data_IF_317997679602
#
_entry.id   IF_317997679602
#
_cell.length_a   1.000
_cell.length_b   1.000
_cell.length_c   1.000
_cell.angle_alpha   90.00
_cell.angle_beta   90.00
_cell.angle_gamma   90.00
#
_symmetry.space_group_name_H-M   'P 1'
#
loop_
_entity.id
_entity.type
_entity.pdbx_description
1 polymer ?
#
# COMPACT_ATOMS: atom_id res chain seq x y z
N UNK A 1 -19.94 14.42 24.55
CA UNK A 1 -19.84 13.66 23.23
C UNK A 1 -18.29 13.37 23.05
N UNK A 2 -17.79 12.11 22.52
CA UNK A 2 -16.02 12.73 22.58
C UNK A 2 -15.96 13.22 20.53
N UNK A 3 -14.94 13.11 20.61
CA UNK A 3 -14.48 14.14 19.78
C UNK A 3 -13.25 13.14 18.94
N UNK A 4 -13.30 12.54 17.48
CA UNK A 4 -12.41 11.51 17.61
C UNK A 4 -11.36 12.21 16.40
N UNK A 5 -10.31 12.07 16.12
CA UNK A 5 -9.59 12.24 15.47
C UNK A 5 -9.35 11.18 14.58
N UNK A 6 -9.69 11.47 13.00
CA UNK A 6 -9.01 9.77 12.46
C UNK A 6 -8.48 9.70 11.52
N UNK A 7 -7.09 9.33 11.58
CA UNK A 7 -6.18 9.12 10.38
C UNK A 7 -6.76 8.35 9.34
N UNK A 8 -6.63 8.80 8.04
CA UNK A 8 -7.21 8.04 6.86
C UNK A 8 -6.25 8.14 5.70
N UNK A 9 -5.92 7.61 4.85
CA UNK A 9 -5.43 7.41 3.56
C UNK A 9 -6.08 8.34 2.62
N UNK A 10 -5.98 9.57 2.28
CA UNK A 10 -6.20 10.40 0.75
C UNK A 10 -5.44 10.59 0.45
N UNK A 11 -4.14 9.59 -0.51
CA UNK A 11 -3.34 9.62 -1.19
C UNK A 11 -3.34 9.20 -2.17
N UNK A 12 -4.63 9.81 -2.80
CA UNK A 12 -5.49 9.44 -4.50
C UNK A 12 -5.41 10.58 -5.28
N UNK A 13 -4.23 10.20 -6.04
CA UNK A 13 -4.04 11.23 -7.30
C UNK A 13 -5.30 11.59 -8.10
N UNK A 14 -5.79 10.18 -8.68
CA UNK A 14 -6.88 9.71 -9.87
C UNK A 14 -7.70 10.78 -9.58
N UNK A 15 -8.49 11.09 -10.89
CA UNK A 15 -9.89 11.81 -10.94
C UNK A 15 -10.65 11.02 -10.49
N UNK A 16 -11.05 9.49 -10.84
CA UNK A 16 -11.66 8.23 -10.29
C UNK A 16 -11.59 8.06 -8.96
N UNK A 17 -11.12 8.84 -7.99
CA UNK A 17 -11.08 8.53 -6.95
C UNK A 17 -11.94 8.08 -5.70
N UNK A 18 -12.98 8.01 -6.33
CA UNK A 18 -14.55 7.66 -5.78
C UNK A 18 -14.48 6.32 -5.82
N UNK A 19 -14.09 5.70 -6.87
CA UNK A 19 -14.00 3.70 -6.98
C UNK A 19 -13.21 3.16 -6.37
N UNK A 20 -12.07 4.07 -6.02
CA UNK A 20 -10.63 3.25 -5.11
C UNK A 20 -11.30 2.97 -3.66
N UNK A 21 -10.68 1.65 -3.52
CA UNK A 21 -10.82 0.85 -2.59
C UNK A 21 -11.10 1.79 -1.08
N UNK A 22 -9.78 2.45 -1.32
CA UNK A 22 -8.99 3.33 -0.24
C UNK A 22 -9.86 4.38 0.16
N UNK A 23 -10.90 5.13 -0.79
CA UNK A 23 -11.73 6.17 -0.79
C UNK A 23 -13.03 5.46 -0.37
N UNK A 24 -13.30 4.23 -0.67
CA UNK A 24 -14.49 3.67 0.06
C UNK A 24 -14.53 3.03 1.58
N UNK A 25 -13.66 2.32 2.00
CA UNK A 25 -13.34 2.50 3.68
C UNK A 25 -12.95 3.50 4.19
N UNK A 26 -12.37 4.89 3.59
CA UNK A 26 -12.25 5.83 4.46
C UNK A 26 -13.86 6.46 4.62
N UNK A 27 -14.78 6.30 3.40
CA UNK A 27 -16.21 6.66 4.09
C UNK A 27 -17.08 5.59 4.96
N UNK A 28 -16.60 4.56 4.81
CA UNK A 28 -17.07 3.36 5.74
C UNK A 28 -16.71 3.77 7.02
N UNK A 29 -15.37 4.51 7.33
CA UNK A 29 -14.67 4.26 8.70
C UNK A 29 -15.36 5.90 9.20
N UNK A 30 -15.51 7.17 8.37
CA UNK A 30 -16.24 8.28 8.83
C UNK A 30 -17.82 7.66 9.29
N UNK A 31 -18.67 7.01 8.55
CA UNK A 31 -19.94 6.38 8.69
C UNK A 31 -20.06 5.91 10.12
N UNK A 32 -19.24 4.54 10.60
CA UNK A 32 -19.05 4.02 11.33
C UNK A 32 -18.53 5.05 12.83
N UNK A 33 -18.05 6.13 12.66
CA UNK A 33 -17.38 7.05 14.21
C UNK A 33 -18.23 7.96 13.91
N UNK A 34 -19.05 8.30 13.70
CA UNK A 34 -19.77 9.31 13.26
C UNK A 34 -21.38 8.99 13.79
N UNK A 35 -21.55 7.85 14.28
CA UNK A 35 -22.63 7.07 15.06
C UNK A 35 -22.79 7.37 16.50
N UNK A 36 -23.94 7.45 16.73
CA UNK A 36 -23.77 7.90 18.44
C UNK A 36 -24.02 9.17 18.66
N UNK A 37 -23.53 10.19 17.66
CA UNK A 37 -23.66 11.83 17.40
C UNK A 37 -21.92 12.36 18.15
N UNK A 38 -21.12 11.14 17.99
CA UNK A 38 -19.53 11.48 17.52
C UNK A 38 -19.07 12.29 16.97
N UNK A 39 -18.44 13.71 17.48
CA UNK A 39 -17.67 14.53 16.29
C UNK A 39 -16.09 13.94 15.48
N UNK A 40 -15.97 14.27 14.25
CA UNK A 40 -14.55 13.34 13.71
C UNK A 40 -14.09 14.49 12.84
N UNK A 41 -13.13 14.89 13.68
CA UNK A 41 -11.98 15.57 12.42
C UNK A 41 -11.00 14.44 11.96
N UNK A 42 -11.29 14.91 11.06
CA UNK A 42 -10.33 13.83 9.70
C UNK A 42 -8.71 14.76 9.17
N UNK A 43 -8.06 13.69 9.63
CA UNK A 43 -6.48 14.19 9.19
C UNK A 43 -5.70 12.91 8.21
N UNK A 44 -5.60 13.75 7.18
CA UNK A 44 -4.93 13.19 6.11
C UNK A 44 -4.02 13.66 5.05
N UNK A 45 -3.67 13.10 3.96
CA UNK A 45 -2.50 13.56 3.47
C UNK A 45 -2.72 13.26 1.87
N UNK A 46 -2.02 14.40 0.93
CA UNK A 46 -1.97 14.07 -0.67
C UNK A 46 -0.91 13.97 -0.92
N UNK A 47 -0.14 13.58 -1.97
CA UNK A 47 1.20 13.71 -2.62
C UNK A 47 2.15 14.08 -1.64
N UNK A 48 3.63 14.55 -2.29
CA UNK A 48 4.62 15.01 -1.55
C UNK A 48 4.85 16.54 -1.88
N UNK A 49 3.95 17.26 -1.42
CA UNK A 49 4.40 19.04 -1.62
C UNK A 49 5.94 19.39 -0.77
N UNK A 50 6.09 20.61 -1.38
CA UNK A 50 7.56 21.29 -1.02
C UNK A 50 7.02 22.24 0.11
N UNK A 51 5.35 22.47 0.04
CA UNK A 51 4.96 23.87 0.91
C UNK A 51 2.96 23.87 0.49
N UNK A 52 2.63 24.88 0.67
CA UNK A 52 0.91 24.83 0.30
C UNK A 52 0.90 24.72 -1.15
N UNK A 53 0.45 24.23 -1.92
CA UNK A 53 0.14 23.18 -3.01
C UNK A 53 -1.46 23.60 -3.28
N UNK A 54 -2.05 24.13 -4.05
CA UNK A 54 -3.23 24.30 -3.94
C UNK A 54 -4.04 23.03 -5.01
N UNK A 55 -3.40 22.53 -6.01
CA UNK A 55 -3.23 21.02 -6.41
C UNK A 55 -3.69 19.78 -5.81
N UNK A 56 -2.95 19.74 -4.93
CA UNK A 56 -2.99 18.93 -3.38
C UNK A 56 -3.38 18.86 -2.43
N UNK A 57 -4.93 20.37 -2.70
CA UNK A 57 -5.70 20.30 -1.51
C UNK A 57 -6.60 18.92 -1.16
N UNK A 58 -6.94 18.53 -0.03
CA UNK A 58 -7.72 17.72 0.58
C UNK A 58 -9.16 17.98 0.09
N UNK A 59 -9.82 19.31 -0.59
CA UNK A 59 -10.94 20.30 -0.58
C UNK A 59 -11.62 19.28 -1.58
N UNK A 60 -11.57 18.70 -2.30
CA UNK A 60 -11.88 17.92 -3.85
C UNK A 60 -12.45 16.89 -2.75
N UNK A 61 -12.43 16.21 -1.57
CA UNK A 61 -12.33 14.95 -1.07
C UNK A 61 -13.95 14.87 -0.10
N UNK A 62 -13.98 16.42 0.47
CA UNK A 62 -15.04 16.73 1.64
C UNK A 62 -16.67 16.38 0.76
N UNK A 63 -16.81 17.04 -0.11
CA UNK A 63 -18.32 17.17 -0.99
C UNK A 63 -18.43 15.24 -1.23
N UNK A 64 -17.55 14.38 -1.79
CA UNK A 64 -18.01 12.96 -2.17
C UNK A 64 -17.73 12.32 -0.93
N UNK A 65 -17.01 12.22 0.31
CA UNK A 65 -16.59 12.14 1.69
C UNK A 65 -18.48 11.43 2.01
N UNK A 66 -18.77 12.60 1.90
CA UNK A 66 -20.18 13.18 2.44
C UNK A 66 -21.04 12.35 2.09
N UNK A 67 -21.08 12.42 0.45
CA UNK A 67 -22.26 11.54 -0.48
C UNK A 67 -21.75 10.13 0.50
N UNK A 68 -20.59 9.70 0.67
CA UNK A 68 -20.50 8.03 0.45
C UNK A 68 -20.63 7.87 1.81
N UNK A 69 -20.31 8.71 2.75
CA UNK A 69 -20.97 7.89 4.30
C UNK A 69 -21.74 8.73 4.55
N UNK A 70 -23.11 9.05 3.69
CA UNK A 70 -23.90 9.87 4.28
C UNK A 70 -23.91 10.76 5.58
N UNK A 71 -23.01 12.03 5.72
CA UNK A 71 -22.50 12.73 6.48
C UNK A 71 -22.34 14.30 6.10
N UNK A 72 -22.33 14.59 6.57
CA UNK A 72 -21.87 16.66 5.86
C UNK A 72 -20.14 16.55 5.98
N UNK A 73 -19.54 16.57 5.19
CA UNK A 73 -18.12 16.51 5.85
C UNK A 73 -17.91 17.98 5.02
N UNK A 74 -17.36 18.83 6.27
CA UNK A 74 -17.17 20.32 6.33
C UNK A 74 -15.49 20.06 6.03
N UNK A 75 -14.66 20.79 5.52
CA UNK A 75 -13.83 21.52 4.92
C UNK A 75 -13.18 22.39 5.76
N UNK A 76 -12.25 22.37 6.25
CA UNK A 76 -11.29 23.38 7.02
C UNK A 76 -9.94 23.85 6.05
N UNK A 77 -10.18 24.89 5.98
CA UNK A 77 -9.05 25.31 4.71
C UNK A 77 -7.70 25.97 5.22
N UNK A 78 -7.71 25.85 7.00
CA UNK A 78 -6.38 26.61 7.28
C UNK A 78 -6.14 25.66 8.46
N UNK A 79 -4.91 26.54 9.19
CA UNK A 79 -4.17 25.45 10.39
C UNK A 79 -4.30 26.54 11.35
N UNK A 80 -5.28 27.53 11.89
CA UNK A 80 -5.16 28.08 12.94
C UNK A 80 -5.89 26.88 13.88
N UNK A 81 -5.04 26.18 14.77
CA UNK A 81 -5.71 25.39 15.66
C UNK A 81 -6.41 25.41 17.03
N UNK A 82 -6.29 26.91 17.41
CA UNK A 82 -7.10 27.51 18.30
C UNK A 82 -8.89 28.22 17.80
N UNK A 83 -8.71 28.31 16.30
CA UNK A 83 -9.77 28.42 15.69
C UNK A 83 -10.60 27.48 15.23
N UNK A 84 -9.73 26.30 15.10
CA UNK A 84 -10.59 25.23 14.58
C UNK A 84 -10.78 24.58 15.93
N UNK A 85 -10.12 24.41 17.30
CA UNK A 85 -10.61 23.76 18.31
C UNK A 85 -12.10 24.93 18.36
N UNK A 86 -12.16 26.18 18.52
CA UNK A 86 -13.71 26.29 18.49
C UNK A 86 -14.51 25.73 18.12
N UNK A 87 -14.37 25.97 16.37
CA UNK A 87 -15.18 25.59 15.64
C UNK A 87 -16.09 24.06 16.16
N UNK A 88 -14.81 23.39 15.53
CA UNK A 88 -15.44 21.53 16.34
C UNK A 88 -15.69 21.66 17.72
N UNK A 89 -15.15 22.38 18.59
CA UNK A 89 -16.46 22.20 20.38
C UNK A 89 -17.73 23.12 19.97
N UNK A 90 -18.10 23.74 19.17
CA UNK A 90 -19.12 24.59 19.14
C UNK A 90 -20.33 23.88 18.07
N UNK A 91 -19.53 23.06 17.37
CA UNK A 91 -20.59 22.15 16.25
C UNK A 91 -21.08 20.78 16.99
N UNK A 92 -22.62 20.61 16.53
CA UNK A 92 -23.38 19.55 16.99
C UNK A 92 -22.85 18.09 16.78
N UNK A 93 -23.46 17.39 17.66
CA UNK A 93 -23.04 16.12 17.77
C UNK A 93 -22.84 15.39 16.36
N UNK A 94 -22.11 14.68 15.91
CA UNK A 94 -22.32 13.65 14.72
C UNK A 94 -21.35 14.88 13.46
N UNK A 95 -21.05 16.07 13.79
CA UNK A 95 -20.12 16.45 12.78
C UNK A 95 -19.36 15.88 12.04
N UNK A 96 -18.85 16.23 11.33
CA UNK A 96 -17.23 15.70 10.43
C UNK A 96 -16.77 16.97 9.82
N UNK A 97 -15.42 16.92 10.38
CA UNK A 97 -14.51 18.47 9.56
C UNK A 97 -13.02 16.90 8.95
N UNK A 98 -13.23 17.68 7.74
CA UNK A 98 -11.84 17.40 6.85
C UNK A 98 -10.94 18.32 6.99
N UNK A 99 -9.67 18.15 7.78
CA UNK A 99 -8.29 19.25 7.68
C UNK A 99 -8.09 19.16 6.15
N UNK A 100 -7.52 20.40 6.34
CA UNK A 100 -6.40 20.59 4.63
C UNK A 100 -5.07 19.60 5.11
N UNK A 101 -4.81 19.53 3.96
CA UNK A 101 -3.41 18.40 3.40
C UNK A 101 -2.37 18.70 4.60
N UNK A 102 -1.80 17.95 5.69
CA UNK A 102 -1.12 17.76 6.61
C UNK A 102 0.31 17.98 6.17
N UNK A 103 0.66 17.27 5.59
CA UNK A 103 1.75 17.65 4.34
C UNK A 103 2.40 19.16 3.84
N UNK A 104 1.33 19.76 4.38
CA UNK A 104 1.92 21.33 4.20
C UNK A 104 2.15 22.17 4.94
N UNK A 105 2.76 21.57 6.35
CA UNK A 105 2.89 21.93 7.60
C UNK A 105 4.19 21.04 7.69
N UNK A 106 5.32 21.92 7.89
CA UNK A 106 6.77 21.55 7.87
C UNK A 106 6.95 20.39 8.86
N UNK A 107 6.39 20.65 10.02
CA UNK A 107 6.12 19.80 11.19
C UNK A 107 5.38 18.28 11.00
N UNK A 108 5.16 18.56 9.96
CA UNK A 108 4.24 16.63 10.00
C UNK A 108 5.26 15.84 9.39
N UNK A 109 6.12 15.89 8.54
CA UNK A 109 7.04 14.92 7.85
C UNK A 109 8.51 15.12 9.44
N UNK A 110 8.65 15.77 9.83
CA UNK A 110 9.88 15.94 11.05
C UNK A 110 9.57 15.09 12.42
N UNK A 111 7.81 14.34 12.33
CA UNK A 111 7.52 14.18 13.57
C UNK A 111 7.40 15.18 14.97
N UNK A 112 6.88 16.45 14.45
CA UNK A 112 7.18 17.27 15.25
C UNK A 112 6.18 17.00 16.14
N UNK A 113 6.64 17.47 17.75
CA UNK A 113 5.58 16.80 18.97
C UNK A 113 5.06 18.40 19.23
N UNK A 114 5.83 19.44 18.53
CA UNK A 114 4.53 20.51 18.78
C UNK A 114 2.94 20.45 18.06
N UNK A 115 3.46 20.43 16.61
CA UNK A 115 2.28 20.07 15.26
C UNK A 115 1.41 19.07 16.00
N UNK A 116 2.19 17.87 16.56
CA UNK A 116 1.34 16.89 16.61
C UNK A 116 0.33 16.97 18.36
N UNK A 117 0.85 17.74 19.24
CA UNK A 117 0.21 19.02 20.62
C UNK A 117 -0.92 19.54 19.95
N UNK A 118 -0.83 19.98 18.86
CA UNK A 118 -1.79 21.33 18.66
C UNK A 118 -2.75 19.76 17.83
N UNK A 119 -2.97 19.33 16.86
CA UNK A 119 -3.63 18.36 16.50
C UNK A 119 -4.24 17.72 17.40
N UNK A 120 -3.64 17.05 18.73
CA UNK A 120 -4.33 16.48 19.68
C UNK A 120 -5.19 17.42 20.69
N UNK A 121 -4.93 18.40 20.28
CA UNK A 121 -6.12 19.21 21.30
C UNK A 121 -7.36 19.53 20.33
N UNK A 122 -7.65 19.14 19.21
CA UNK A 122 -8.65 19.20 18.46
C UNK A 122 -9.64 17.69 18.74
N UNK A 123 -9.16 16.52 19.99
CA UNK A 123 -9.62 16.01 20.01
C UNK A 123 -9.74 14.91 21.25
N UNK A 124 -10.72 14.18 21.47
CA UNK A 124 -10.60 13.11 22.96
C UNK A 124 -9.97 12.20 22.30
N UNK A 125 -10.02 11.26 21.33
CA UNK A 125 -9.66 10.31 21.17
C UNK A 125 -8.87 10.50 19.79
N UNK A 126 -7.35 8.93 19.69
CA UNK A 126 -6.91 9.45 18.25
C UNK A 126 -7.36 7.73 17.71
N UNK A 127 -7.76 7.54 16.74
CA UNK A 127 -7.81 6.37 15.44
C UNK A 127 -7.06 6.56 14.41
N UNK A 128 -5.78 5.61 14.46
CA UNK A 128 -5.27 5.42 13.15
C UNK A 128 -5.88 4.73 12.26
N UNK A 129 -6.22 4.81 10.80
CA UNK A 129 -6.76 3.77 10.06
C UNK A 129 -5.93 3.77 8.79
N UNK A 130 -4.92 4.62 8.84
CA UNK A 130 -4.02 4.69 7.85
C UNK A 130 -3.19 3.50 7.64
N UNK A 131 -3.03 2.25 7.41
CA UNK A 131 -1.79 0.77 7.28
C UNK A 131 -0.85 1.76 6.53
N UNK A 132 -1.13 2.36 5.41
CA UNK A 132 -0.08 2.39 4.01
C UNK A 132 1.29 3.32 4.65
N UNK A 133 0.79 4.23 5.71
CA UNK A 133 2.13 5.52 6.31
C UNK A 133 1.84 5.26 7.67
N UNK A 134 1.47 3.76 8.36
CA UNK A 134 2.04 3.82 9.97
C UNK A 134 3.14 3.27 9.88
N UNK A 135 4.11 2.60 8.93
CA UNK A 135 5.40 2.58 9.32
C UNK A 135 6.19 4.04 9.51
N UNK A 136 5.50 5.13 8.95
CA UNK A 136 6.17 6.46 8.73
C UNK A 136 5.80 7.45 9.97
N UNK A 137 7.23 7.69 10.54
CA UNK A 137 7.11 8.75 12.04
C UNK A 137 6.99 9.67 11.50
N UNK A 138 5.50 10.42 11.24
CA UNK A 138 5.19 11.48 10.88
C UNK A 138 4.02 11.83 11.88
N UNK A 139 4.43 13.32 12.14
CA UNK A 139 3.52 13.79 13.80
C UNK A 139 1.73 13.52 13.84
N UNK A 140 1.73 13.16 12.33
CA UNK A 140 0.08 12.85 12.49
C UNK A 140 -0.36 11.43 12.69
N UNK A 141 0.81 10.47 13.04
CA UNK A 141 0.90 8.76 12.73
C UNK A 141 1.42 8.53 14.16
N UNK A 142 3.11 9.33 14.76
CA UNK A 142 3.51 8.63 15.20
C UNK A 142 3.59 9.49 16.81
N UNK A 143 4.15 10.44 16.62
CA UNK A 143 3.91 11.72 18.01
C UNK A 143 2.74 11.97 18.40
N UNK A 144 1.69 11.43 17.57
CA UNK A 144 0.78 12.33 18.20
C UNK A 144 -0.46 11.27 19.12
N UNK A 145 0.04 10.01 19.16
CA UNK A 145 0.18 9.09 20.02
C UNK A 145 0.51 9.30 21.71
N UNK A 146 1.22 9.98 21.69
CA UNK A 146 1.58 10.28 22.94
C UNK A 146 0.82 11.73 23.99
N UNK A 147 -0.05 11.61 23.03
CA UNK A 147 -0.66 13.39 23.52
C UNK A 147 -2.12 12.69 23.71
N UNK A 148 -2.84 11.84 22.84
CA UNK A 148 -4.23 11.08 23.36
C UNK A 148 -4.20 10.21 23.35
N UNK A 149 -5.32 9.09 23.74
CA UNK A 149 -5.66 7.50 24.09
C UNK A 149 -5.71 7.46 22.74
N UNK A 150 -5.31 6.23 22.04
CA UNK A 150 -4.86 5.94 20.59
C UNK A 150 -4.83 4.16 20.30
N UNK A 151 -5.15 4.67 19.03
CA UNK A 151 -6.10 2.83 18.97
C UNK A 151 -6.42 2.77 17.47
N UNK A 152 -6.12 1.49 17.16
CA UNK A 152 -5.87 1.30 15.50
C UNK A 152 -7.40 0.96 15.26
N UNK A 153 -7.56 2.00 13.89
CA UNK A 153 -9.25 1.79 13.27
C UNK A 153 -9.51 0.03 12.43
N UNK A 154 -10.46 -0.11 12.38
CA UNK A 154 -11.09 -0.98 11.77
C UNK A 154 -10.11 -1.43 10.62
N UNK A 155 -10.09 -0.54 9.85
CA UNK A 155 -9.47 -1.03 8.87
C UNK A 155 -7.77 -1.11 8.94
N UNK A 156 -7.38 -0.61 9.45
CA UNK A 156 -5.63 -1.05 10.57
C UNK A 156 -5.95 -2.03 10.67
N UNK A 157 -6.79 -2.96 11.54
CA UNK A 157 -6.89 -3.97 12.28
C UNK A 157 -6.99 -5.04 11.16
N UNK A 158 -7.62 -4.92 10.53
CA UNK A 158 -8.02 -6.03 9.57
C UNK A 158 -6.79 -6.50 8.40
N UNK A 159 -6.18 -4.86 8.32
CA UNK A 159 -5.00 -4.95 7.38
C UNK A 159 -3.57 -6.08 8.35
N UNK A 160 -3.63 -5.55 9.89
CA UNK A 160 -2.51 -5.95 10.73
C UNK A 160 -2.89 -7.88 10.79
N UNK A 161 -4.10 -8.24 11.61
CA UNK A 161 -4.52 -9.33 10.96
C UNK A 161 -4.20 -10.60 10.08
N UNK A 162 -4.35 -9.94 9.03
CA UNK A 162 -4.02 -10.67 7.50
C UNK A 162 -2.81 -10.94 7.41
N UNK A 163 -1.97 -9.98 7.76
CA UNK A 163 -0.51 -10.09 7.58
C UNK A 163 0.00 -10.69 8.97
N UNK A 164 -0.61 -10.31 10.01
CA UNK A 164 -0.22 -11.77 11.06
C UNK A 164 -0.31 -13.04 11.12
N UNK A 165 -1.66 -13.00 10.78
CA UNK A 165 -1.83 -15.14 9.97
C UNK A 165 -0.60 -15.31 8.82
N UNK A 166 -0.42 -15.03 8.16
CA UNK A 166 0.73 -15.11 7.51
C UNK A 166 1.76 -15.20 7.91
N UNK A 167 2.54 -14.43 8.93
CA UNK A 167 3.17 -14.34 9.43
C UNK A 167 3.56 -15.26 10.69
N UNK A 168 2.32 -15.88 11.10
CA UNK A 168 2.31 -16.77 12.39
C UNK A 168 2.31 -17.89 11.86
N UNK A 169 1.34 -18.40 10.97
CA UNK A 169 1.35 -19.53 10.67
C UNK A 169 0.57 -19.71 8.84
N UNK A 170 1.23 -19.14 7.85
CA UNK A 170 1.34 -19.36 6.86
C UNK A 170 0.70 -20.89 6.31
N UNK A 171 -0.18 -20.89 5.19
CA UNK A 171 -0.56 -22.39 4.68
C UNK A 171 -0.02 -22.52 3.35
N UNK A 172 0.45 -24.18 3.73
CA UNK A 172 1.29 -24.57 2.61
C UNK A 172 0.77 -24.92 1.76
N UNK A 173 1.44 -25.18 -0.04
CA UNK A 173 2.59 -24.30 -0.45
C UNK A 173 2.53 -23.02 -0.41
N UNK A 174 3.66 -22.04 0.35
CA UNK A 174 3.33 -20.24 0.51
C UNK A 174 4.45 -20.43 -0.91
N UNK A 175 3.91 -19.50 -1.51
CA UNK A 175 4.95 -18.82 -2.62
C UNK A 175 4.69 -17.13 -2.19
N UNK A 176 5.75 -16.75 -2.43
CA UNK A 176 6.19 -15.36 -2.71
C UNK A 176 6.64 -15.07 -3.53
N UNK A 177 5.66 -13.95 -4.90
CA UNK A 177 6.20 -13.68 -5.85
C UNK A 177 6.69 -12.35 -5.96
N UNK A 178 8.02 -12.14 -6.46
CA UNK A 178 8.96 -10.86 -6.33
C UNK A 178 9.07 -10.37 -8.01
N UNK A 179 8.99 -8.81 -7.94
CA UNK A 179 9.21 -8.42 -9.35
C UNK A 179 9.18 -6.92 -9.29
N UNK A 180 9.39 -6.00 -9.93
CA UNK A 180 9.47 -4.70 -10.25
C UNK A 180 10.29 -4.19 -10.47
N UNK A 181 11.07 -3.03 -10.51
CA UNK A 181 12.52 -2.41 -10.85
C UNK A 181 13.47 -2.56 -10.18
N UNK A 182 13.76 -2.28 -9.23
CA UNK A 182 14.66 -2.53 -7.86
C UNK A 182 14.51 -3.58 -7.22
N UNK A 183 15.68 -4.39 -7.20
CA UNK A 183 15.88 -5.36 -6.40
C UNK A 183 16.21 -5.00 -4.95
N UNK A 184 16.83 -3.97 -4.67
CA UNK A 184 16.98 -3.73 -2.94
C UNK A 184 15.58 -3.17 -2.23
N UNK A 185 14.68 -2.98 -2.88
CA UNK A 185 13.46 -2.55 -2.63
C UNK A 185 12.79 -4.10 -2.06
N UNK A 186 13.08 -5.14 -2.70
CA UNK A 186 12.80 -6.27 -2.34
C UNK A 186 13.83 -7.22 -1.08
N UNK A 187 14.55 -7.18 -1.23
CA UNK A 187 15.60 -7.84 -0.37
C UNK A 187 15.16 -8.47 1.17
N UNK A 188 14.97 -7.05 1.77
CA UNK A 188 14.22 -7.18 3.37
C UNK A 188 13.23 -8.28 3.12
N UNK A 189 12.40 -7.96 2.13
CA UNK A 189 10.75 -9.00 1.97
C UNK A 189 11.48 -10.29 1.69
N UNK A 190 12.08 -10.57 0.58
CA UNK A 190 12.75 -11.98 0.74
C UNK A 190 13.73 -12.85 1.66
N UNK A 191 14.84 -11.82 2.35
CA UNK A 191 15.36 -12.78 3.41
C UNK A 191 14.83 -12.90 4.60
N UNK A 192 13.26 -11.68 4.98
CA UNK A 192 12.31 -12.54 5.77
C UNK A 192 11.45 -13.12 5.62
N UNK A 193 11.44 -13.87 4.25
CA UNK A 193 9.84 -14.97 4.05
C UNK A 193 10.75 -16.30 3.74
N UNK A 194 12.20 -15.85 2.93
CA UNK A 194 12.69 -17.22 2.40
C UNK A 194 12.79 -18.16 3.25
N UNK A 195 13.17 -18.09 4.58
CA UNK A 195 12.83 -19.50 5.80
C UNK A 195 11.53 -20.05 6.05
N UNK A 196 10.55 -19.39 5.70
CA UNK A 196 8.86 -19.83 5.67
C UNK A 196 8.08 -19.79 4.22
N UNK A 197 8.89 -19.71 3.01
CA UNK A 197 8.00 -20.05 2.04
C UNK A 197 8.20 -21.06 1.35
N UNK A 198 7.96 -21.49 0.53
CA UNK A 198 8.40 -23.19 -0.23
C UNK A 198 8.97 -22.76 -1.66
N UNK A 199 8.36 -21.50 -2.01
CA UNK A 199 8.87 -20.74 -3.70
C UNK A 199 8.59 -19.67 -3.47
N UNK A 200 9.81 -19.05 -4.30
CA UNK A 200 10.17 -17.55 -4.81
C UNK A 200 10.23 -17.42 -5.81
N UNK A 201 9.05 -16.78 -6.37
CA UNK A 201 9.18 -16.72 -7.87
C UNK A 201 9.52 -15.05 -8.45
N UNK A 202 10.43 -15.01 -9.12
CA UNK A 202 11.50 -13.91 -9.63
C UNK A 202 11.22 -13.56 -10.77
N UNK A 203 10.76 -11.69 -10.76
CA UNK A 203 10.62 -11.50 -12.20
C UNK A 203 11.11 -9.89 -12.62
N UNK A 204 10.88 -9.20 -13.47
CA UNK A 204 11.54 -8.10 -13.62
C UNK A 204 13.01 -7.77 -13.45
N UNK A 205 13.33 -6.93 -12.47
CA UNK A 205 14.64 -6.14 -12.48
C UNK A 205 15.16 -7.27 -11.38
N UNK A 206 14.74 -7.71 -10.46
CA UNK A 206 15.44 -8.65 -9.38
C UNK A 206 15.68 -9.67 -10.20
N UNK A 207 14.82 -10.56 -10.91
CA UNK A 207 15.59 -11.89 -12.01
C UNK A 207 16.28 -11.34 -12.86
N UNK A 208 16.66 -10.19 -13.49
CA UNK A 208 18.04 -9.72 -13.80
C UNK A 208 19.19 -9.84 -13.26
N UNK A 209 19.29 -9.81 -11.79
CA UNK A 209 20.47 -10.02 -10.90
C UNK A 209 20.65 -11.41 -10.96
N UNK A 210 19.37 -12.37 -10.18
CA UNK A 210 19.93 -13.79 -10.99
C UNK A 210 20.36 -14.50 -12.22
N UNK A 211 19.53 -13.80 -13.28
CA UNK A 211 20.09 -13.99 -14.49
C UNK A 211 21.35 -13.72 -15.08
N UNK A 212 21.47 -12.59 -14.17
CA UNK A 212 23.66 -12.16 -14.73
C UNK A 212 24.54 -12.88 -13.86
N UNK A 213 24.06 -13.62 -12.55
CA UNK A 213 24.56 -14.50 -11.43
C UNK A 213 24.87 -15.61 -12.82
N UNK A 214 23.67 -16.47 -12.71
CA UNK A 214 24.10 -17.34 -14.00
C UNK A 214 24.73 -17.47 -15.70
N UNK A 215 25.42 -15.73 -15.65
CA UNK A 215 25.85 -15.89 -17.07
C UNK A 215 25.08 -15.60 -18.02
N UNK A 216 23.76 -15.47 -17.83
CA UNK A 216 22.88 -15.33 -19.09
C UNK A 216 23.09 -13.29 -19.41
N UNK A 217 23.95 -13.40 -20.81
CA UNK A 217 23.74 -12.06 -21.15
C UNK A 217 22.48 -11.39 -21.14
N UNK A 218 22.34 -9.98 -19.85
CA UNK A 218 21.03 -9.45 -19.62
C UNK A 218 20.94 -7.96 -20.57
N UNK A 219 22.09 -7.72 -21.22
CA UNK A 219 22.44 -6.85 -21.96
C UNK A 219 22.52 -5.01 -21.03
N UNK A 220 21.66 -4.56 -21.51
CA UNK A 220 21.58 -2.96 -20.94
C UNK A 220 19.93 -3.33 -19.97
N UNK A 221 19.95 -4.13 -19.14
CA UNK A 221 18.84 -4.49 -18.52
C UNK A 221 18.68 -4.38 -16.94
N UNK A 222 18.18 -3.72 -16.53
CA UNK A 222 18.03 -3.07 -15.43
C UNK A 222 18.57 -4.47 -14.03
N UNK A 223 19.75 -3.84 -13.38
CA UNK A 223 20.76 -4.92 -12.65
C UNK A 223 20.78 -3.82 -11.56
N UNK A 224 21.25 -4.46 -10.56
CA UNK A 224 22.20 -3.89 -9.35
C UNK A 224 23.75 -4.34 -8.77
N UNK A 225 24.32 -4.08 -9.36
CA UNK A 225 25.64 -5.40 -9.28
C UNK A 225 26.37 -5.00 -7.88
N UNK A 226 26.45 -3.61 -7.05
CA UNK A 226 26.20 -3.56 -6.09
C UNK A 226 25.45 -4.99 -4.82
N UNK A 227 24.70 -5.67 -5.39
CA UNK A 227 23.58 -6.56 -4.77
C UNK A 227 24.37 -7.94 -5.14
N UNK A 228 25.34 -7.78 -5.97
CA UNK A 228 25.68 -9.48 -6.06
C UNK A 228 26.13 -10.54 -5.37
N UNK A 229 26.25 -9.96 -4.16
CA UNK A 229 26.59 -11.33 -3.26
C UNK A 229 25.38 -10.91 -2.18
N UNK A 230 24.75 -10.59 -2.09
CA UNK A 230 23.29 -10.67 -1.65
C UNK A 230 22.51 -12.05 -2.25
N UNK A 231 22.46 -11.25 -3.85
CA UNK A 231 21.95 -12.40 -4.80
C UNK A 231 22.38 -14.00 -4.83
N UNK A 232 24.06 -13.94 -4.40
CA UNK A 232 24.84 -15.01 -4.05
C UNK A 232 24.16 -16.03 -3.07
N UNK A 233 23.72 -15.37 -2.05
CA UNK A 233 23.22 -15.93 -0.77
C UNK A 233 21.66 -16.31 -1.16
N UNK A 234 20.62 -15.60 -1.66
CA UNK A 234 19.17 -15.77 -1.88
C UNK A 234 20.01 -17.69 -2.91
N UNK A 235 20.44 -17.22 -3.89
CA UNK A 235 20.58 -18.10 -4.97
C UNK A 235 21.05 -19.64 -4.78
N UNK A 236 21.47 -19.28 -3.55
CA UNK A 236 21.79 -20.88 -3.07
C UNK A 236 20.54 -21.80 -2.40
N UNK A 237 19.31 -21.21 -2.36
CA UNK A 237 18.01 -21.64 -1.71
C UNK A 237 17.63 -22.02 -3.20
N UNK A 238 17.42 -23.83 -2.99
CA UNK A 238 16.27 -24.50 -3.96
C UNK A 238 14.89 -23.97 -4.16
N UNK A 239 14.74 -23.00 -3.43
CA UNK A 239 13.40 -22.33 -3.44
C UNK A 239 13.09 -21.22 -4.21
N UNK A 240 13.99 -20.40 -4.82
CA UNK A 240 14.28 -19.35 -5.63
C UNK A 240 14.31 -20.02 -7.08
N UNK A 241 13.06 -19.70 -7.66
CA UNK A 241 13.02 -20.09 -9.56
C UNK A 241 12.96 -19.00 -10.02
N UNK A 242 13.83 -18.80 -10.70
CA UNK A 242 14.32 -17.43 -11.84
C UNK A 242 13.37 -17.85 -13.18
N UNK A 243 13.52 -16.98 -13.74
CA UNK A 243 12.68 -17.15 -15.28
C UNK A 243 13.93 -17.77 -15.98
N UNK A 244 13.15 -19.18 -16.93
CA UNK A 244 13.71 -19.66 -17.96
C UNK A 244 13.52 -19.36 -19.58
N UNK A 245 12.82 -18.62 -19.30
CA UNK A 245 12.68 -17.61 -20.59
C UNK A 245 12.18 -15.95 -21.11
N UNK A 246 12.49 -15.37 -21.73
CA UNK A 246 12.23 -14.07 -20.98
C UNK A 246 12.05 -13.28 -22.67
N UNK A 247 11.50 -11.86 -22.67
CA UNK A 247 11.18 -11.09 -23.74
C UNK A 247 11.80 -10.09 -23.76
N UNK A 248 12.83 -9.55 -25.26
CA UNK A 248 13.36 -8.50 -25.22
C UNK A 248 12.71 -7.31 -25.82
N UNK A 249 13.41 -6.43 -26.04
CA UNK A 249 13.28 -5.05 -27.13
C UNK A 249 14.98 -4.77 -26.80
N UNK A 250 15.41 -4.83 -28.41
CA UNK A 250 16.69 -4.40 -28.43
C UNK A 250 17.30 -5.86 -27.78
N UNK A 251 18.14 -4.99 -26.58
CA UNK A 251 19.53 -5.79 -25.84
C UNK A 251 18.71 -5.96 -24.34
N UNK A 252 17.63 -5.38 -24.35
CA UNK A 252 17.41 -5.02 -22.55
C UNK A 252 15.89 -6.11 -22.61
N UNK A 253 16.18 -7.71 -21.72
CA UNK A 253 15.21 -7.86 -20.73
C UNK A 253 13.91 -7.16 -20.24
N UNK A 254 12.61 -6.99 -20.49
CA UNK A 254 11.74 -6.73 -20.41
C UNK A 254 10.28 -7.26 -19.69
N UNK A 255 10.21 -8.61 -19.90
CA UNK A 255 9.06 -9.76 -19.19
C UNK A 255 9.45 -10.98 -19.31
N UNK A 256 9.36 -11.73 -18.20
CA UNK A 256 9.13 -13.04 -18.31
C UNK A 256 8.61 -13.80 -19.81
N UNK A 257 9.07 -14.99 -20.32
CA UNK A 257 8.76 -15.11 -21.53
C UNK A 257 7.64 -16.48 -21.00
N UNK A 258 7.01 -17.14 -22.19
CA UNK A 258 5.93 -17.94 -21.97
C UNK A 258 5.81 -19.33 -21.00
N UNK A 259 7.40 -19.91 -21.58
CA UNK A 259 7.36 -21.35 -20.57
C UNK A 259 7.81 -20.62 -19.14
N UNK A 260 8.38 -19.85 -18.83
CA UNK A 260 8.43 -19.20 -17.20
C UNK A 260 7.00 -19.06 -16.77
N UNK A 261 6.03 -18.87 -17.45
CA UNK A 261 4.50 -18.40 -17.28
C UNK A 261 3.75 -19.11 -16.95
N UNK A 262 3.96 -20.58 -17.52
CA UNK A 262 3.51 -21.80 -17.75
C UNK A 262 4.39 -22.47 -16.34
N UNK A 263 5.47 -22.09 -15.84
CA UNK A 263 5.97 -23.11 -14.67
C UNK A 263 5.67 -22.34 -13.61
N UNK A 264 5.51 -20.92 -13.54
CA UNK A 264 4.57 -19.88 -12.37
C UNK A 264 3.39 -20.22 -12.32
N UNK A 265 2.56 -20.65 -13.03
CA UNK A 265 1.14 -20.32 -13.48
C UNK A 265 1.04 -22.23 -12.83
N UNK A 266 1.79 -22.94 -12.79
CA UNK A 266 1.64 -23.87 -11.80
C UNK A 266 2.06 -24.36 -10.85
N UNK A 267 2.65 -23.48 -10.17
CA UNK A 267 3.41 -22.98 -8.77
C UNK A 267 2.19 -22.66 -8.38
N UNK A 268 1.85 -21.71 -8.60
CA UNK A 268 0.64 -20.80 -8.24
C UNK A 268 -0.67 -21.68 -7.96
N UNK A 269 -1.22 -21.90 -8.65
CA UNK A 269 -2.53 -23.07 -9.04
C UNK A 269 -2.60 -23.65 -7.71
N UNK A 270 -1.49 -24.58 -7.29
CA UNK A 270 -1.26 -25.36 -6.19
C UNK A 270 -1.18 -24.49 -4.40
N UNK A 271 -0.69 -23.36 -4.78
CA UNK A 271 -0.57 -22.25 -3.43
C UNK A 271 -1.71 -22.58 -2.46
N UNK A 272 -1.45 -22.55 -1.36
CA UNK A 272 -1.97 -21.77 -0.51
C UNK A 272 -2.18 -20.38 0.18
N UNK A 273 -0.94 -20.24 0.39
CA UNK A 273 -0.88 -18.70 0.49
C UNK A 273 -0.24 -18.49 -0.65
N UNK A 274 -0.14 -16.90 -1.03
CA UNK A 274 0.49 -15.92 -2.02
C UNK A 274 1.05 -15.04 -1.46
N UNK A 275 1.93 -14.24 -1.80
CA UNK A 275 2.42 -12.86 -1.45
C UNK A 275 3.00 -12.46 -2.58
N UNK A 276 2.40 -11.15 -3.35
CA UNK A 276 3.00 -10.95 -4.76
C UNK A 276 3.57 -9.40 -4.43
N UNK A 277 4.63 -9.00 -4.88
CA UNK A 277 5.25 -7.76 -4.78
C UNK A 277 5.90 -7.59 -5.87
N UNK A 278 5.38 -6.38 -6.60
CA UNK A 278 6.11 -6.02 -8.07
C UNK A 278 5.80 -7.04 -9.04
N UNK A 279 5.69 -5.98 -10.40
CA UNK A 279 5.37 -6.80 -11.86
C UNK A 279 6.06 -7.84 -12.28
N UNK A 280 6.02 -8.66 -12.59
CA UNK A 280 6.61 -9.61 -13.62
C UNK A 280 7.48 -8.85 -14.63
N UNK A 281 7.33 -7.62 -15.64
CA UNK A 281 8.08 -7.51 -16.57
C UNK A 281 7.27 -5.61 -16.68
N UNK A 282 8.00 -4.84 -17.75
CA UNK A 282 7.73 -3.40 -17.77
C UNK A 282 6.30 -3.61 -18.56
N UNK A 283 5.16 -3.59 -17.20
CA UNK A 283 4.10 -3.81 -17.44
C UNK A 283 2.86 -2.92 -17.95
N UNK A 284 3.76 -1.34 -17.92
CA UNK A 284 3.33 -0.30 -18.80
C UNK A 284 2.81 -0.63 -19.85
N UNK A 285 4.04 -0.83 -20.43
CA UNK A 285 3.80 -1.13 -22.27
C UNK A 285 3.45 -2.37 -22.06
N UNK A 286 2.17 -2.31 -23.47
CA UNK A 286 1.40 -3.29 -23.76
C UNK A 286 2.48 -5.10 -24.05
N UNK A 287 3.23 -4.40 -24.87
CA UNK A 287 4.33 -5.93 -25.14
C UNK A 287 4.94 -6.17 -24.70
N UNK A 288 5.11 -6.02 -23.34
CA UNK A 288 5.89 -6.52 -22.33
C UNK A 288 4.96 -6.91 -20.79
N UNK A 289 3.71 -6.67 -21.01
CA UNK A 289 2.62 -6.81 -19.90
C UNK A 289 2.09 -7.83 -19.78
N UNK A 290 2.13 -9.25 -20.74
CA UNK A 290 1.91 -10.61 -21.05
C UNK A 290 2.29 -11.29 -19.49
N UNK A 291 3.28 -11.14 -19.37
CA UNK A 291 3.91 -12.20 -18.09
C UNK A 291 2.69 -11.57 -16.69
N UNK A 292 3.33 -10.55 -16.81
CA UNK A 292 2.26 -9.58 -15.54
C UNK A 292 0.70 -10.50 -15.34
N UNK A 293 0.47 -9.85 -16.64
CA UNK A 293 -1.07 -10.20 -16.81
C UNK A 293 -1.77 -11.62 -16.68
N UNK A 294 -0.42 -12.79 -17.07
CA UNK A 294 -1.02 -13.84 -17.16
C UNK A 294 -0.35 -14.29 -15.86
N UNK A 295 -0.16 -14.00 -14.94
CA UNK A 295 0.54 -14.34 -13.32
C UNK A 295 -0.78 -13.73 -12.61
N UNK A 296 -1.20 -12.67 -12.92
CA UNK A 296 -1.95 -11.95 -12.08
C UNK A 296 -3.69 -13.13 -11.98
N UNK A 297 -3.84 -13.51 -13.71
CA UNK A 297 -4.81 -14.25 -14.32
C UNK A 297 -4.83 -15.83 -13.62
N UNK A 298 -3.52 -16.05 -13.08
CA UNK A 298 -3.25 -17.26 -12.41
C UNK A 298 -3.59 -17.56 -11.21
N UNK A 299 -3.00 -16.07 -10.14
CA UNK A 299 -3.55 -15.82 -8.75
C UNK A 299 -4.87 -16.02 -8.45
N UNK A 300 -5.79 -14.89 -9.04
CA UNK A 300 -7.15 -14.51 -9.18
C UNK A 300 -7.93 -16.10 -10.11
N UNK A 301 -7.32 -17.01 -10.40
CA UNK A 301 -7.76 -18.30 -10.36
C UNK A 301 -8.17 -19.34 -9.35
N UNK A 302 -7.03 -19.02 -8.97
CA UNK A 302 -6.98 -20.06 -7.42
C UNK A 302 -7.97 -19.49 -6.29
N UNK A 303 -8.91 -20.38 -6.07
CA UNK A 303 -9.65 -19.74 -5.02
C UNK A 303 -9.88 -20.41 -3.96
N UNK A 304 -8.44 -21.22 -3.49
CA UNK A 304 -7.99 -21.67 -2.36
C UNK A 304 -6.98 -21.30 -1.66
N UNK A 305 -5.70 -19.83 -2.50
CA UNK A 305 -5.34 -19.43 -1.51
C UNK A 305 -5.60 -18.30 -0.89
N UNK A 306 -4.81 -17.99 0.04
CA UNK A 306 -4.87 -16.74 0.72
C UNK A 306 -3.67 -15.81 0.09
N UNK A 307 -4.28 -14.53 -0.58
CA UNK A 307 -3.43 -13.52 -1.22
C UNK A 307 -3.28 -12.49 -0.63
N UNK A 308 -2.06 -11.80 -0.07
CA UNK A 308 -1.97 -10.78 -0.73
C UNK A 308 -1.21 -9.84 -1.28
N UNK A 309 -1.58 -8.80 -1.76
CA UNK A 309 -0.84 -8.00 -2.92
C UNK A 309 0.23 -6.65 -2.12
N UNK A 310 0.87 -6.63 -2.47
CA UNK A 310 1.66 -5.50 -1.87
C UNK A 310 2.02 -4.83 -2.96
N UNK A 311 2.63 -3.70 -2.65
CA UNK A 311 3.07 -2.49 -3.85
C UNK A 311 1.76 -2.00 -4.99
N UNK A 312 2.06 -0.45 -5.18
CA UNK A 312 0.99 0.06 -5.84
C UNK A 312 0.70 -0.51 -7.42
N UNK A 313 1.84 -0.69 -8.37
CA UNK A 313 2.14 -1.08 -9.16
C UNK A 313 1.91 -2.50 -9.68
N UNK A 314 1.98 -3.36 -8.71
CA UNK A 314 1.25 -5.28 -8.18
C UNK A 314 -0.30 -4.40 -8.60
N UNK A 315 -0.62 -3.51 -7.82
CA UNK A 315 -2.41 -3.30 -7.34
C UNK A 315 -2.94 -2.83 -8.74
N UNK A 316 -1.98 -2.13 -9.25
CA UNK A 316 -2.11 -1.45 -10.73
C UNK A 316 -2.44 -2.29 -11.72
N UNK A 317 -1.46 -3.26 -11.64
CA UNK A 317 -1.53 -4.30 -12.46
C UNK A 317 -2.67 -5.48 -12.46
N UNK A 318 -2.83 -5.45 -11.26
CA UNK A 318 -3.86 -6.57 -11.04
C UNK A 318 -5.22 -5.91 -11.30
N UNK A 319 -5.18 -4.90 -11.23
CA UNK A 319 -6.89 -4.09 -11.73
C UNK A 319 -6.91 -4.26 -13.46
N UNK A 320 -6.19 -3.82 -14.10
CA UNK A 320 -6.18 -3.90 -15.42
C UNK A 320 -6.48 -5.78 -16.32
N UNK A 321 -6.21 -6.52 -15.27
CA UNK A 321 -6.64 -7.98 -15.85
C UNK A 321 -8.25 -8.55 -15.05
N UNK A 322 -8.93 -7.67 -14.18
CA UNK A 322 -9.58 -8.21 -13.63
C UNK A 322 -10.15 -7.28 -11.78
N UNK A 323 -11.32 -7.32 -11.70
CA UNK A 323 -11.93 -7.00 -10.22
C UNK A 323 -10.88 -7.83 -9.03
N UNK A 324 -10.73 -7.75 -8.54
CA UNK A 324 -10.32 -8.58 -7.06
C UNK A 324 -11.09 -9.48 -6.48
N UNK A 325 -10.78 -10.55 -6.20
CA UNK A 325 -11.76 -11.45 -5.13
C UNK A 325 -12.06 -11.10 -4.12
N UNK A 326 -13.02 -11.13 -3.10
CA UNK A 326 -13.40 -10.43 -2.16
C UNK A 326 -12.28 -11.77 -0.98
N UNK A 327 -11.65 -12.69 -1.48
CA UNK A 327 -10.70 -13.47 -0.53
C UNK A 327 -9.43 -13.00 -0.69
N UNK A 328 -9.10 -12.16 -2.15
CA UNK A 328 -7.55 -11.47 -1.60
C UNK A 328 -7.53 -10.55 -1.00
N UNK A 329 -6.12 -10.11 -0.20
CA UNK A 329 -6.33 -8.92 0.42
C UNK A 329 -5.20 -8.18 -0.19
N UNK A 330 -5.49 -6.95 -0.38
CA UNK A 330 -4.86 -6.10 -1.28
C UNK A 330 -4.45 -5.33 -0.07
N UNK A 331 -3.30 -5.12 0.32
CA UNK A 331 -2.26 -3.78 0.97
C UNK A 331 -2.79 -2.38 0.55
N UNK A 332 -2.98 -1.75 0.91
CA UNK A 332 -3.56 -0.46 0.18
C UNK A 332 -2.80 0.34 0.72
N UNK A 333 -1.40 0.56 0.01
CA UNK A 333 -0.78 1.84 -0.58
C UNK A 333 0.59 1.49 0.58
N UNK A 334 1.38 2.00 0.38
CA UNK A 334 3.14 2.24 0.49
C UNK A 334 3.90 2.34 -0.76
N UNK A 335 4.07 3.18 -1.24
CA UNK A 335 5.16 3.67 -1.75
C UNK A 335 6.67 3.40 -1.01
N UNK A 336 7.30 2.30 -0.88
CA UNK A 336 8.65 2.74 -0.53
C UNK A 336 9.49 3.99 -0.72
#
# INVERSE_FOLDING_TARGET
MPTYLLRLNLDIKERNFKDQLRFKLAAQSIKSLSKRNNKVVILSHLGRPKGTDKSLSLKRFAPALGIASGKRVEFISHFNFQKIKKEVSAAPGGSVFLLENLRFLSGEKKNSKTLAKQLASLGDRYINNDFADSHRADASTSAITNFLPSKSGPVLKKEIQALQKIRNNPQHPFVLIIGGAKMTDKIGLMRYLLPKVDYVLVGGGPANNFLKLNNVNIGSSINEPRLIQTTKLLARSKKVIIPIDWKKDGNKILDIGPETVKLYSKIISDARTIIWNGPMGYFENKKFALGTEKVAKAILKNKKARIVIGGVETTAAIIRVKSLPAHAYRQVGGRQ
#
